data_IF_331654881322
#
_entry.id   IF_331654881322
#
_cell.length_a   1.000
_cell.length_b   1.000
_cell.length_c   1.000
_cell.angle_alpha   90.00
_cell.angle_beta   90.00
_cell.angle_gamma   90.00
#
_symmetry.space_group_name_H-M   'P 1'
#
loop_
_entity.id
_entity.type
_entity.pdbx_description
1 polymer ?
#
# COMPACT_ATOMS: atom_id res chain seq x y z
N UNK A 1 7.38 -2.28 -5.92
CA UNK A 1 6.07 -2.25 -6.74
C UNK A 1 5.15 -3.74 -6.50
N UNK A 2 4.36 -3.76 -6.18
CA UNK A 2 3.26 -4.78 -5.93
C UNK A 2 3.21 -5.25 -7.45
N UNK A 3 3.83 -6.74 -7.85
CA UNK A 3 2.81 -7.54 -9.15
C UNK A 3 1.86 -8.44 -9.23
N UNK A 4 0.84 -8.31 -9.68
CA UNK A 4 -0.16 -9.44 -9.88
C UNK A 4 0.28 -10.50 -10.47
N UNK A 5 -0.27 -11.74 -10.11
CA UNK A 5 0.27 -13.17 -10.54
C UNK A 5 0.19 -12.92 -12.67
N UNK A 6 -0.68 -12.36 -12.93
CA UNK A 6 -0.52 -12.37 -14.15
C UNK A 6 0.40 -10.97 -14.60
N UNK A 7 1.44 -11.12 -14.12
CA UNK A 7 2.39 -9.97 -14.63
C UNK A 7 1.93 -8.75 -14.55
N UNK A 8 0.64 -7.93 -13.69
CA UNK A 8 0.07 -6.46 -14.34
C UNK A 8 0.22 -5.71 -13.06
N UNK A 9 0.63 -4.79 -13.56
CA UNK A 9 0.82 -3.94 -11.86
C UNK A 9 -0.59 -3.85 -10.86
N UNK A 10 -0.53 -3.89 -9.99
CA UNK A 10 -1.03 -4.00 -8.35
C UNK A 10 -1.21 -2.25 -8.55
N UNK A 11 -2.56 -1.61 -8.50
CA UNK A 11 -2.63 -0.20 -8.05
C UNK A 11 -3.38 -0.22 -6.67
N UNK A 12 -3.03 0.32 -5.94
CA UNK A 12 -3.89 0.79 -4.67
C UNK A 12 -4.95 1.41 -4.74
N UNK A 13 -6.06 1.15 -4.25
CA UNK A 13 -7.24 2.26 -3.94
C UNK A 13 -7.21 2.97 -3.52
N UNK A 14 -7.00 3.78 -3.85
CA UNK A 14 -6.79 5.16 -2.93
C UNK A 14 -8.38 6.03 -2.81
N UNK A 15 -9.31 5.98 -3.14
CA UNK A 15 -10.78 5.99 -2.76
C UNK A 15 -11.14 5.12 -1.65
N UNK A 16 -10.81 4.15 -1.44
CA UNK A 16 -11.25 3.47 -0.24
C UNK A 16 -10.34 3.97 1.43
N UNK A 17 -9.13 4.73 0.91
CA UNK A 17 -8.27 5.23 2.33
C UNK A 17 -8.97 6.26 2.31
N UNK A 18 -9.21 7.22 0.97
CA UNK A 18 -9.95 8.40 1.24
C UNK A 18 -11.25 8.46 2.86
N UNK A 19 -11.91 7.30 2.13
CA UNK A 19 -12.91 6.97 2.88
C UNK A 19 -12.66 6.66 4.43
N UNK A 20 -11.84 5.34 4.57
CA UNK A 20 -11.22 5.24 5.82
C UNK A 20 -10.89 6.58 6.98
N UNK A 21 -9.96 7.31 5.86
CA UNK A 21 -9.75 8.42 6.41
C UNK A 21 -10.89 9.58 7.43
N UNK A 22 -12.06 9.88 6.11
CA UNK A 22 -12.83 10.46 6.97
C UNK A 22 -13.89 9.92 8.16
N UNK A 23 -13.60 8.45 8.34
CA UNK A 23 -14.18 7.77 9.29
C UNK A 23 -13.38 7.59 10.73
N UNK A 24 -12.18 8.24 10.46
CA UNK A 24 -11.27 7.98 11.36
C UNK A 24 -11.05 6.25 11.34
N UNK A 25 -11.27 5.82 11.28
CA UNK A 25 -10.54 4.29 10.84
C UNK A 25 -9.21 3.61 10.23
N UNK A 26 -8.77 4.33 9.51
CA UNK A 26 -8.01 3.94 8.71
C UNK A 26 -6.62 3.18 9.54
N UNK A 27 -6.38 3.30 10.78
CA UNK A 27 -5.54 1.98 11.39
C UNK A 27 -6.21 0.73 11.41
N UNK A 28 -7.44 0.26 11.19
CA UNK A 28 -7.93 -0.84 10.90
C UNK A 28 -8.94 -1.39 9.55
N UNK A 29 -8.32 -0.22 8.94
CA UNK A 29 -8.74 -0.77 7.56
C UNK A 29 -7.93 -1.32 6.65
N UNK A 30 -8.48 -2.15 5.75
CA UNK A 30 -7.79 -3.18 4.80
C UNK A 30 -7.49 -2.46 3.57
N UNK A 31 -6.05 -2.10 2.87
CA UNK A 31 -5.83 -1.62 1.63
C UNK A 31 -6.35 -2.42 0.54
N UNK A 32 -7.14 -1.87 0.16
CA UNK A 32 -7.29 -2.81 -1.31
C UNK A 32 -6.63 -2.75 -2.87
N UNK A 33 -5.68 -3.21 -3.08
CA UNK A 33 -5.14 -3.51 -4.58
C UNK A 33 -5.67 -4.15 -5.49
N UNK A 34 -5.73 -3.40 -6.44
CA UNK A 34 -6.33 -3.66 -7.69
C UNK A 34 -5.26 -3.73 -9.17
N UNK A 35 -5.09 -5.03 -9.71
CA UNK A 35 -4.73 -5.29 -10.91
C UNK A 35 -5.76 -4.50 -11.92
N UNK A 36 -4.25 -3.75 -12.95
CA UNK A 36 -5.25 -3.18 -13.75
C UNK A 36 -5.26 -3.90 -15.32
N UNK A 37 -4.98 -5.05 -15.22
CA UNK A 37 -4.68 -5.90 -16.20
C UNK A 37 -5.52 -6.95 -15.96
N UNK A 38 -6.13 -8.17 -15.04
CA UNK A 38 -6.82 -8.91 -14.87
C UNK A 38 -8.15 -8.84 -13.82
N UNK A 39 -8.03 -7.11 -13.10
CA UNK A 39 -8.88 -7.01 -12.40
C UNK A 39 -8.54 -7.98 -10.55
N UNK A 40 -7.93 -8.25 -10.79
CA UNK A 40 -7.84 -9.11 -9.85
C UNK A 40 -7.49 -8.30 -8.32
N UNK A 41 -8.30 -8.82 -7.26
CA UNK A 41 -8.30 -7.75 -6.23
C UNK A 41 -7.38 -8.54 -4.56
N UNK A 42 -6.94 -7.62 -4.79
CA UNK A 42 -5.89 -8.35 -3.07
C UNK A 42 -6.25 -7.14 -1.84
N UNK A 43 -6.29 -7.99 -0.73
CA UNK A 43 -6.74 -7.17 0.68
C UNK A 43 -5.22 -8.14 1.12
N UNK A 44 -4.61 -6.36 2.00
CA UNK A 44 -3.71 -6.39 2.68
C UNK A 44 -3.84 -5.57 3.77
N UNK A 45 -3.47 -5.47 5.27
CA UNK A 45 -3.68 -5.76 6.77
C UNK A 45 -3.04 -4.02 6.57
N UNK A 46 -3.13 -3.41 7.12
CA UNK A 46 -1.97 -2.39 7.06
C UNK A 46 -0.92 -2.20 7.76
N UNK A 47 -0.72 -2.89 9.03
CA UNK A 47 0.30 -2.89 9.54
C UNK A 47 1.59 -4.02 8.77
N UNK A 48 0.92 -4.68 7.51
CA UNK A 48 2.04 -5.50 6.80
C UNK A 48 2.20 -4.60 5.65
N UNK A 49 1.30 -3.54 5.06
CA UNK A 49 1.79 -2.65 3.93
C UNK A 49 2.68 -1.73 4.34
N UNK A 50 2.86 -0.95 5.64
CA UNK A 50 3.95 -0.47 5.80
C UNK A 50 5.28 -0.61 6.45
N UNK A 51 5.19 -2.25 6.43
CA UNK A 51 6.44 -2.70 7.07
C UNK A 51 6.75 -3.40 4.89
N UNK A 52 6.20 -4.02 4.18
CA UNK A 52 6.95 -3.65 3.26
C UNK A 52 7.12 -2.07 2.75
N UNK A 53 6.53 -0.63 2.80
CA UNK A 53 7.24 -0.12 2.23
C UNK A 53 8.00 0.80 2.89
N UNK A 54 7.95 0.43 4.21
CA UNK A 54 9.25 1.45 5.11
C UNK A 54 10.59 0.63 5.04
N UNK A 55 10.54 -0.74 4.53
CA UNK A 55 11.91 -1.33 4.28
C UNK A 55 12.09 -0.90 2.91
N UNK A 56 11.77 0.04 1.57
CA UNK A 56 12.15 1.02 0.94
C UNK A 56 12.14 2.46 1.39
N UNK A 57 11.45 2.64 2.14
CA UNK A 57 11.62 4.15 2.51
C UNK A 57 13.15 4.43 3.71
N UNK A 58 13.37 3.46 4.17
CA UNK A 58 14.92 3.68 5.15
C UNK A 58 15.97 3.39 4.20
N UNK A 59 15.94 3.50 2.99
CA UNK A 59 17.10 3.41 2.54
C UNK A 59 17.75 5.39 1.46
N UNK A 60 16.49 6.34 2.13
CA UNK A 60 16.20 7.14 1.59
C UNK A 60 16.57 8.31 2.82
N UNK A 61 17.24 8.54 3.20
CA UNK A 61 17.42 9.78 4.51
C UNK A 61 17.52 9.56 5.76
N UNK A 62 18.99 9.18 5.99
CA UNK A 62 19.73 9.71 7.34
C UNK A 62 21.15 9.82 6.82
N UNK A 63 21.73 10.90 6.37
CA UNK A 63 22.83 11.71 6.99
C UNK A 63 22.14 13.07 7.76
N UNK A 64 22.66 13.24 8.75
CA UNK A 64 23.59 14.38 8.70
C UNK A 64 24.76 13.84 10.07
N UNK A 65 25.76 14.84 9.67
CA UNK A 65 26.57 15.58 10.43
C UNK A 65 27.34 14.45 11.88
N UNK A 66 28.48 13.81 11.43
CA UNK A 66 29.62 14.43 12.39
C UNK A 66 30.90 14.56 11.18
#
# INVERSE_FOLDING_TARGET
MMTCRCGGPLTLDLSHISEARRFSCLATTRLLWKCCLCGHSLWLDQAVAVAEHSASVEAAEARPVA
#
